data_IF_145244013729
#
_entry.id   IF_145244013729
#
_cell.length_a   1.000
_cell.length_b   1.000
_cell.length_c   1.000
_cell.angle_alpha   90.00
_cell.angle_beta   90.00
_cell.angle_gamma   90.00
#
_symmetry.space_group_name_H-M   'P 1'
#
loop_
_entity.id
_entity.type
_entity.pdbx_description
1 polymer ?
#
# COMPACT_ATOMS: atom_id res chain seq x y z
N UNK A 1 -28.09 11.93 14.04
CA UNK A 1 -27.79 11.55 15.20
C UNK A 1 -26.55 12.67 15.26
N UNK A 2 -26.27 14.23 15.64
CA UNK A 2 -25.11 14.39 15.64
C UNK A 2 -25.06 15.18 17.34
N UNK A 3 -24.59 14.62 18.12
CA UNK A 3 -24.33 14.96 19.86
C UNK A 3 -22.96 14.53 20.22
N UNK A 4 -21.90 14.11 18.95
CA UNK A 4 -20.36 13.89 19.90
C UNK A 4 -19.68 15.18 19.65
N UNK A 5 -20.19 16.31 18.60
CA UNK A 5 -18.99 17.20 18.62
C UNK A 5 -19.00 18.62 19.81
N UNK A 6 -19.75 18.35 20.80
CA UNK A 6 -19.82 19.36 21.89
C UNK A 6 -19.17 19.04 23.21
N UNK A 7 -18.68 18.02 23.00
CA UNK A 7 -17.74 17.38 24.53
C UNK A 7 -16.01 17.74 23.85
N UNK A 8 -16.02 17.96 23.48
CA UNK A 8 -14.57 18.33 22.30
C UNK A 8 -14.66 20.31 22.93
N UNK A 9 -14.96 20.24 23.51
CA UNK A 9 -14.88 22.03 23.24
C UNK A 9 -14.67 22.41 25.06
N UNK A 10 -15.17 21.21 25.80
CA UNK A 10 -15.06 21.82 27.23
C UNK A 10 -13.48 20.64 27.30
N UNK A 11 -12.71 20.06 27.18
CA UNK A 11 -11.71 19.39 27.11
C UNK A 11 -10.35 20.55 26.73
N UNK A 12 -11.06 21.47 25.70
CA UNK A 12 -10.04 22.67 25.53
C UNK A 12 -9.03 23.33 26.74
N UNK A 13 -10.15 23.67 27.73
CA UNK A 13 -9.33 24.30 28.65
C UNK A 13 -8.27 23.42 30.08
N UNK A 14 -8.79 22.18 29.65
CA UNK A 14 -8.22 21.26 31.10
C UNK A 14 -7.05 21.19 29.82
N UNK A 15 -6.92 20.68 28.57
CA UNK A 15 -5.44 20.62 28.33
C UNK A 15 -4.71 21.45 27.74
N UNK A 16 -4.97 22.84 27.67
CA UNK A 16 -4.55 24.22 27.67
C UNK A 16 -3.43 24.42 29.53
N UNK A 17 -4.19 24.28 30.50
CA UNK A 17 -3.86 24.17 31.63
C UNK A 17 -2.91 23.21 32.22
N UNK A 18 -2.98 22.02 31.63
CA UNK A 18 -1.90 20.81 31.77
C UNK A 18 -0.67 21.27 30.79
N UNK A 19 -0.93 21.88 29.98
CA UNK A 19 -0.09 22.07 29.05
C UNK A 19 1.16 23.47 29.57
N UNK A 20 0.23 24.44 30.13
CA UNK A 20 0.80 25.56 30.59
C UNK A 20 1.79 25.35 32.06
N UNK A 21 0.96 24.24 32.90
CA UNK A 21 1.34 23.39 33.79
C UNK A 21 2.71 22.76 34.12
N UNK A 22 3.01 21.87 32.45
CA UNK A 22 4.19 21.53 31.82
C UNK A 22 5.09 22.76 31.78
N UNK A 23 4.52 23.71 31.07
CA UNK A 23 5.60 24.44 30.55
C UNK A 23 6.46 25.55 31.00
N UNK A 24 5.76 25.63 33.03
CA UNK A 24 6.43 26.47 34.17
C UNK A 24 7.56 25.42 34.42
N UNK A 25 7.44 24.20 34.08
CA UNK A 25 8.04 23.63 34.64
C UNK A 25 9.80 22.52 34.20
N UNK A 26 9.49 22.56 33.00
CA UNK A 26 10.69 22.10 31.79
C UNK A 26 11.95 22.97 32.10
N UNK A 27 11.64 24.30 31.90
CA UNK A 27 12.81 25.07 32.29
C UNK A 27 13.87 25.28 33.35
N UNK A 28 13.68 24.56 34.21
CA UNK A 28 14.08 24.36 35.21
C UNK A 28 14.70 23.46 35.19
N UNK A 29 14.26 22.19 34.70
CA UNK A 29 15.28 20.85 34.65
C UNK A 29 16.62 21.19 33.87
N UNK A 30 17.30 20.20 34.54
CA UNK A 30 18.75 19.87 34.09
C UNK A 30 18.99 19.09 32.52
N UNK A 31 19.55 19.19 31.62
CA UNK A 31 19.37 18.35 30.50
C UNK A 31 19.90 16.84 30.33
N UNK A 32 20.00 16.34 31.92
CA UNK A 32 20.29 14.67 32.16
C UNK A 32 19.14 14.48 33.13
N UNK A 33 18.29 15.58 33.97
CA UNK A 33 16.46 15.14 34.03
C UNK A 33 15.58 15.43 33.06
N UNK A 34 15.86 16.48 32.07
CA UNK A 34 15.33 15.92 30.85
C UNK A 34 14.87 14.69 30.07
N UNK A 35 16.57 14.38 30.00
CA UNK A 35 17.14 12.51 28.77
C UNK A 35 15.88 11.77 29.94
N UNK A 36 16.04 11.60 31.30
CA UNK A 36 15.83 10.81 31.94
C UNK A 36 14.58 10.77 32.14
N UNK A 37 13.77 11.89 32.35
CA UNK A 37 11.94 12.20 32.31
C UNK A 37 11.48 11.24 30.97
N UNK A 38 12.09 11.66 29.46
CA UNK A 38 11.66 11.76 28.60
C UNK A 38 11.81 9.74 28.27
N UNK A 39 12.65 9.63 28.56
CA UNK A 39 13.05 8.22 28.81
C UNK A 39 12.37 7.05 29.81
N UNK A 40 11.67 7.50 30.62
CA UNK A 40 10.82 6.83 31.33
C UNK A 40 9.56 6.99 31.06
N UNK A 41 8.97 8.52 30.05
CA UNK A 41 7.60 8.02 29.27
C UNK A 41 8.08 7.14 28.16
N UNK A 42 9.08 7.01 27.37
CA UNK A 42 8.99 6.13 26.42
C UNK A 42 8.94 4.88 26.80
N UNK A 43 9.92 4.32 28.21
CA UNK A 43 9.54 2.95 28.65
C UNK A 43 8.71 2.62 29.35
N UNK A 44 7.63 3.62 29.64
CA UNK A 44 6.00 2.98 30.24
C UNK A 44 5.27 3.03 28.69
N UNK A 45 5.53 3.84 27.91
CA UNK A 45 4.62 3.32 26.38
C UNK A 45 5.19 1.84 25.92
N UNK A 46 6.50 1.33 25.78
CA UNK A 46 7.00 0.01 25.14
C UNK A 46 6.62 -1.00 26.10
N UNK A 47 6.04 -1.03 26.97
CA UNK A 47 5.76 -2.38 27.80
C UNK A 47 4.81 -2.95 27.84
N UNK A 48 3.63 -2.45 26.68
CA UNK A 48 2.39 -3.25 26.66
C UNK A 48 2.26 -3.70 25.18
N UNK A 49 2.09 -4.87 25.52
CA UNK A 49 1.07 -5.04 24.05
C UNK A 49 -0.25 -4.82 24.06
N UNK A 50 -0.52 -3.47 23.75
CA UNK A 50 -1.15 -2.60 23.58
C UNK A 50 -1.42 -2.87 22.12
N UNK A 51 -3.14 -3.02 22.02
CA UNK A 51 -3.32 -2.46 20.34
C UNK A 51 -3.17 -1.79 20.14
N UNK A 52 -2.97 -1.27 19.14
CA UNK A 52 -3.20 0.48 18.75
C UNK A 52 -4.21 0.99 19.26
N UNK A 53 -3.80 1.82 19.73
CA UNK A 53 -5.52 2.56 20.41
C UNK A 53 -6.39 2.84 18.89
N UNK A 54 -7.82 2.12 19.26
CA UNK A 54 -8.69 2.25 18.33
C UNK A 54 -8.93 3.55 17.44
N UNK A 55 -8.21 4.38 18.00
CA UNK A 55 -8.37 5.85 17.11
C UNK A 55 -7.12 5.86 15.91
N UNK A 56 -6.28 5.59 16.43
CA UNK A 56 -5.22 5.51 15.35
C UNK A 56 -5.48 4.57 14.60
N UNK A 57 -5.72 3.38 14.18
CA UNK A 57 -6.03 2.20 13.58
C UNK A 57 -7.23 3.00 12.36
N UNK A 58 -8.13 3.59 13.00
CA UNK A 58 -9.73 4.10 12.31
C UNK A 58 -9.08 4.95 11.30
N UNK A 59 -8.02 6.33 12.13
CA UNK A 59 -7.82 7.53 11.25
C UNK A 59 -6.81 7.14 9.86
N UNK A 60 -6.29 6.08 10.37
CA UNK A 60 -5.53 5.50 9.33
C UNK A 60 -6.12 5.15 8.24
N UNK A 61 -7.41 4.20 8.15
CA UNK A 61 -8.79 3.43 7.29
C UNK A 61 -8.71 4.40 6.74
N UNK A 62 -9.15 5.93 7.25
CA UNK A 62 -10.03 7.21 6.70
C UNK A 62 -8.60 7.56 5.26
N UNK A 63 -7.58 7.27 5.78
CA UNK A 63 -6.74 8.32 5.28
C UNK A 63 -6.46 7.19 3.68
N UNK A 64 -6.20 5.93 4.23
CA UNK A 64 -6.52 4.75 2.94
C UNK A 64 -7.78 5.07 2.02
N UNK A 65 -9.16 5.09 2.71
CA UNK A 65 -9.76 5.31 1.77
C UNK A 65 -9.98 6.85 1.56
N UNK A 66 -9.50 7.74 1.51
CA UNK A 66 -9.43 9.33 0.83
C UNK A 66 -8.23 9.02 -0.33
N UNK A 67 -7.30 8.68 0.13
CA UNK A 67 -5.85 8.13 -0.60
C UNK A 67 -6.39 7.42 -1.89
N UNK A 68 -7.19 6.49 -1.95
CA UNK A 68 -8.20 4.98 -2.55
C UNK A 68 -9.04 6.39 -3.37
N UNK A 69 -10.16 6.82 -3.17
CA UNK A 69 -11.29 8.11 -3.51
C UNK A 69 -10.55 8.93 -4.18
N UNK A 70 -8.90 9.25 -4.09
CA UNK A 70 -8.37 10.40 -5.58
C UNK A 70 -7.47 10.35 -6.21
N UNK A 71 -7.52 8.43 -6.32
CA UNK A 71 -6.93 8.12 -7.44
C UNK A 71 -8.18 7.70 -8.44
N UNK A 72 -8.25 8.68 -9.59
CA UNK A 72 -9.17 8.41 -10.58
C UNK A 72 -9.20 6.94 -11.36
N UNK A 73 -10.21 6.79 -12.09
CA UNK A 73 -10.11 5.64 -12.17
C UNK A 73 -8.83 5.21 -14.00
N UNK A 74 -8.39 6.34 -14.36
CA UNK A 74 -7.70 6.39 -15.32
C UNK A 74 -6.10 6.20 -14.68
N UNK A 75 -6.00 6.81 -13.45
CA UNK A 75 -4.81 6.09 -12.70
C UNK A 75 -4.93 4.90 -12.45
N UNK A 76 -5.87 4.62 -11.71
CA UNK A 76 -5.59 2.90 -10.97
C UNK A 76 -5.90 2.47 -12.63
N UNK A 77 -6.13 2.53 -13.64
CA UNK A 77 -6.10 1.31 -15.15
C UNK A 77 -4.30 1.74 -14.83
N UNK A 78 -3.86 2.81 -14.99
CA UNK A 78 -2.49 2.99 -15.22
C UNK A 78 -1.67 2.46 -14.52
N UNK A 79 -2.03 2.03 -12.97
CA UNK A 79 -0.87 1.60 -11.78
C UNK A 79 -1.22 0.17 -11.87
N UNK A 80 -2.39 -0.46 -12.54
CA UNK A 80 -2.57 -2.04 -12.68
C UNK A 80 -1.67 -2.31 -13.83
N UNK A 81 -2.08 -1.26 -14.81
CA UNK A 81 -1.44 -1.75 -16.31
C UNK A 81 0.30 -1.97 -15.85
N UNK A 82 0.46 -0.77 -15.48
CA UNK A 82 2.50 -0.74 -14.77
C UNK A 82 3.02 -2.22 -14.13
N UNK A 83 2.03 -2.38 -13.12
CA UNK A 83 1.95 -3.87 -12.48
C UNK A 83 1.91 -5.19 -13.08
N UNK A 84 1.12 -4.86 -13.70
CA UNK A 84 1.05 -6.15 -15.15
C UNK A 84 1.88 -6.68 -15.70
N UNK A 85 2.78 -5.14 -16.12
CA UNK A 85 3.91 -5.12 -16.97
C UNK A 85 5.21 -5.26 -16.52
N UNK A 86 5.03 -5.11 -15.30
CA UNK A 86 6.49 -5.59 -13.93
C UNK A 86 6.30 -7.11 -13.92
N UNK A 87 5.43 -7.65 -13.78
CA UNK A 87 4.98 -9.30 -14.08
C UNK A 87 5.77 -9.71 -15.23
N UNK A 88 4.93 -9.29 -15.82
CA UNK A 88 5.53 -9.66 -17.48
C UNK A 88 7.11 -10.06 -17.77
N UNK A 89 7.80 -8.98 -16.82
CA UNK A 89 9.39 -9.67 -17.28
C UNK A 89 9.73 -10.28 -16.26
N UNK A 90 8.94 -11.29 -15.60
CA UNK A 90 9.35 -12.63 -14.57
C UNK A 90 8.98 -13.45 -15.32
N UNK A 91 10.04 -14.80 -14.99
CA UNK A 91 9.32 -15.87 -15.33
C UNK A 91 8.50 -16.41 -14.78
N UNK A 92 7.88 -16.13 -14.10
CA UNK A 92 6.10 -16.35 -13.52
C UNK A 92 5.49 -15.27 -12.68
N UNK A 93 3.93 -14.62 -13.52
CA UNK A 93 3.61 -13.08 -13.02
C UNK A 93 2.79 -13.88 -11.66
N UNK A 94 2.57 -14.77 -11.10
CA UNK A 94 2.30 -15.12 -9.46
C UNK A 94 3.41 -14.37 -8.82
N UNK A 95 3.06 -13.80 -8.01
CA UNK A 95 3.76 -13.51 -6.95
C UNK A 95 4.13 -14.27 -5.67
N UNK A 96 3.32 -14.76 -5.66
CA UNK A 96 3.54 -16.21 -4.16
C UNK A 96 3.84 -17.40 -5.62
N UNK A 97 4.70 -17.56 -5.68
CA UNK A 97 5.08 -18.54 -6.88
C UNK A 97 6.15 -18.99 -6.27
N UNK A 98 6.11 -20.24 -5.31
CA UNK A 98 7.15 -20.69 -4.80
C UNK A 98 8.41 -20.78 -5.47
N UNK A 99 8.08 -21.46 -7.01
CA UNK A 99 9.19 -21.72 -7.80
C UNK A 99 9.97 -20.54 -8.07
N UNK A 100 9.26 -19.37 -7.88
CA UNK A 100 10.59 -18.45 -8.84
C UNK A 100 11.76 -18.04 -7.91
N UNK A 101 12.00 -18.50 -6.72
CA UNK A 101 13.46 -18.41 -6.23
C UNK A 101 14.27 -19.71 -6.65
N UNK A 102 13.43 -20.66 -6.97
CA UNK A 102 13.96 -21.95 -6.58
C UNK A 102 14.72 -22.13 -8.16
N UNK A 103 13.88 -21.47 -8.73
CA UNK A 103 14.50 -21.87 -10.41
C UNK A 103 13.87 -20.88 -11.86
N UNK A 104 14.62 -19.92 -11.57
CA UNK A 104 14.36 -18.62 -12.16
C UNK A 104 14.25 -18.73 -14.16
N UNK A 105 14.51 -20.09 -14.40
CA UNK A 105 15.11 -20.52 -15.82
C UNK A 105 13.06 -21.62 -16.51
N UNK A 106 12.08 -21.09 -15.54
CA UNK A 106 10.92 -22.03 -16.11
C UNK A 106 10.57 -21.41 -17.49
N UNK A 107 10.05 -22.25 -18.20
CA UNK A 107 9.74 -22.12 -19.22
C UNK A 107 8.12 -22.24 -19.31
N UNK A 108 7.40 -21.22 -18.75
CA UNK A 108 6.00 -20.80 -18.20
C UNK A 108 5.48 -21.15 -19.51
N UNK A 109 4.10 -21.47 -19.50
CA UNK A 109 2.86 -20.88 -20.84
C UNK A 109 2.46 -19.79 -20.20
N UNK A 110 2.23 -18.54 -21.76
CA UNK A 110 2.03 -17.29 -21.45
C UNK A 110 0.63 -17.45 -21.69
N UNK A 111 -0.27 -16.71 -20.70
CA UNK A 111 -1.74 -16.26 -20.78
C UNK A 111 -2.39 -16.62 -22.13
N UNK A 112 -3.30 -17.51 -22.98
CA UNK A 112 -4.34 -17.35 -23.81
C UNK A 112 -4.51 -16.28 -24.44
N UNK A 113 -5.24 -15.82 -23.58
CA UNK A 113 -6.06 -13.96 -23.54
C UNK A 113 -5.42 -13.03 -24.29
N UNK A 114 -4.19 -12.45 -22.98
CA UNK A 114 -3.20 -11.51 -23.37
C UNK A 114 -1.75 -11.54 -24.25
N UNK A 115 -1.43 -12.82 -24.08
CA UNK A 115 0.08 -13.36 -24.55
C UNK A 115 0.91 -12.44 -23.99
N UNK A 116 0.87 -11.80 -22.62
CA UNK A 116 1.99 -10.70 -22.24
C UNK A 116 2.41 -11.47 -20.73
N UNK A 117 1.74 -12.26 -19.88
CA UNK A 117 2.19 -12.51 -18.79
C UNK A 117 2.31 -14.13 -18.65
N UNK A 118 3.39 -14.93 -18.08
CA UNK A 118 4.12 -15.99 -18.24
C UNK A 118 3.44 -16.77 -16.81
N UNK A 119 3.00 -18.21 -16.97
CA UNK A 119 2.97 -18.15 -15.91
C UNK A 119 3.82 -19.95 -15.91
N UNK A 120 4.52 -20.33 -14.67
CA UNK A 120 4.84 -21.61 -14.95
C UNK A 120 4.16 -22.78 -14.95
N UNK A 121 3.47 -22.69 -14.59
CA UNK A 121 1.92 -24.03 -14.29
C UNK A 121 0.28 -23.23 -14.06
N UNK A 122 -0.23 -23.80 -14.48
CA UNK A 122 -1.88 -23.40 -14.34
C UNK A 122 -2.56 -23.62 -12.99
N UNK A 123 -2.01 -23.60 -12.32
CA UNK A 123 -2.21 -23.23 -10.40
C UNK A 123 -2.14 -21.63 -10.28
N UNK A 124 -0.72 -21.28 -10.84
CA UNK A 124 -0.33 -20.05 -10.59
C UNK A 124 -1.44 -18.96 -11.30
N UNK A 125 -1.45 -19.39 -12.52
CA UNK A 125 -2.36 -18.35 -13.36
C UNK A 125 -3.70 -18.58 -12.49
N UNK A 126 -4.60 -19.95 -12.59
CA UNK A 126 -5.79 -19.47 -11.87
C UNK A 126 -5.88 -19.06 -10.09
N UNK A 127 -4.64 -19.11 -9.64
CA UNK A 127 -4.42 -18.12 -8.53
C UNK A 127 -4.07 -16.61 -8.07
N UNK A 128 -3.25 -16.55 -9.63
CA UNK A 128 -3.73 -15.01 -9.71
C UNK A 128 -4.64 -14.54 -10.49
N UNK A 129 -5.44 -15.23 -10.99
CA UNK A 129 -6.70 -14.83 -11.60
C UNK A 129 -7.54 -14.62 -10.20
N UNK A 130 -8.09 -15.64 -9.45
CA UNK A 130 -8.68 -15.39 -8.30
C UNK A 130 -8.48 -14.51 -7.82
N UNK A 131 -7.15 -14.06 -7.15
CA UNK A 131 -6.60 -12.98 -6.34
C UNK A 131 -7.44 -11.16 -6.90
N UNK A 132 -7.47 -11.74 -8.13
CA UNK A 132 -8.17 -10.35 -9.10
C UNK A 132 -6.90 -9.37 -9.34
N UNK A 133 -5.47 -9.85 -9.19
CA UNK A 133 -4.80 -9.25 -10.12
C UNK A 133 -4.83 -9.47 -11.48
N UNK A 134 -4.28 -10.54 -12.24
CA UNK A 134 -4.30 -9.79 -13.99
C UNK A 134 -5.86 -9.91 -14.60
N UNK A 135 -6.61 -10.58 -14.02
CA UNK A 135 -8.04 -10.30 -14.56
C UNK A 135 -8.56 -8.51 -14.52
N UNK A 136 -7.51 -8.15 -13.20
CA UNK A 136 -8.46 -6.60 -13.85
C UNK A 136 -7.63 -6.09 -14.79
N UNK A 137 -6.63 -6.21 -15.04
CA UNK A 137 -5.55 -5.57 -16.20
C UNK A 137 -5.41 -6.27 -17.31
N UNK A 138 -5.82 -7.78 -17.97
CA UNK A 138 -5.82 -8.44 -18.94
C UNK A 138 -6.49 -7.63 -20.11
N UNK A 139 -7.77 -6.80 -20.17
CA UNK A 139 -8.54 -6.10 -21.08
C UNK A 139 -7.72 -4.80 -21.37
N UNK A 140 -6.93 -3.99 -20.66
CA UNK A 140 -5.94 -3.08 -20.55
C UNK A 140 -4.76 -3.56 -21.75
N UNK A 141 -4.17 -4.88 -20.70
CA UNK A 141 -3.25 -5.27 -21.59
C UNK A 141 -3.62 -5.78 -23.24
N UNK A 142 -4.56 -6.23 -23.33
CA UNK A 142 -5.24 -6.54 -24.51
C UNK A 142 -5.11 -5.71 -25.76
N UNK A 143 -5.63 -4.26 -25.17
CA UNK A 143 -5.84 -3.37 -26.02
C UNK A 143 -4.66 -2.61 -26.27
N UNK A 144 -3.54 -2.52 -25.01
CA UNK A 144 -2.99 -2.23 -25.53
C UNK A 144 -1.34 -3.21 -26.75
N UNK A 145 -1.73 -4.46 -26.67
CA UNK A 145 -1.06 -5.28 -27.51
C UNK A 145 -1.66 -4.66 -28.69
N UNK A 146 -3.02 -4.62 -28.98
CA UNK A 146 -3.81 -4.56 -30.43
C UNK A 146 -2.92 -3.26 -30.76
N UNK A 147 -2.94 -1.87 -29.91
CA UNK A 147 -2.44 -0.84 -30.34
C UNK A 147 -0.76 -0.71 -31.14
N UNK A 148 -0.23 -1.62 -30.84
CA UNK A 148 1.25 -1.90 -31.05
C UNK A 148 1.35 -2.24 -32.41
N UNK A 149 0.42 -2.68 -33.13
CA UNK A 149 0.93 -3.73 -34.51
C UNK A 149 0.75 -2.67 -35.69
N UNK A 150 0.72 -1.39 -35.89
CA UNK A 150 0.47 -0.88 -36.87
C UNK A 150 2.16 -0.01 -36.83
N UNK A 151 2.94 -0.40 -36.75
CA UNK A 151 4.47 0.41 -37.12
C UNK A 151 5.06 -0.39 -38.27
N UNK A 152 5.15 0.14 -39.94
CA UNK A 152 5.28 -0.27 -40.97
C UNK A 152 6.83 -1.01 -41.34
N UNK A 153 6.51 -2.54 -41.35
CA UNK A 153 7.92 -3.01 -42.82
C UNK A 153 7.92 -2.57 -44.19
N UNK A 154 8.40 -1.42 -44.43
CA UNK A 154 8.26 -1.42 -45.45
C UNK A 154 9.86 -1.43 -45.73
N UNK A 155 10.22 -2.47 -45.84
CA UNK A 155 11.82 -2.59 -46.41
C UNK A 155 11.93 -2.78 -47.83
N UNK A 156 12.20 -1.44 -48.56
CA UNK A 156 12.36 -1.97 -49.81
C UNK A 156 14.12 -2.24 -50.09
N UNK A 157 14.28 -3.24 -50.63
CA UNK A 157 15.66 -3.70 -51.52
C UNK A 157 15.44 -5.14 -52.35
#
# INVERSE_FOLDING_TARGET
MPLLLMDLIELGPQLQALGDAMAVSLPQLSGTQRAALLQQFVGQTAGANSPEPPLLAALQAEERRHAEQLQGPEQRDALALRIERAKALRPCASLACPHLAAKPQLRGKVCSGCRTVRYCCAEDQAQDWRQGGHRAARRLLCDASAGGGRGGGSGAA
#
